data_IF_377705533505
#
_entry.id   IF_377705533505
#
_cell.length_a   1.000
_cell.length_b   1.000
_cell.length_c   1.000
_cell.angle_alpha   90.00
_cell.angle_beta   90.00
_cell.angle_gamma   90.00
#
_symmetry.space_group_name_H-M   'P 1'
#
loop_
_entity.id
_entity.type
_entity.pdbx_description
1 polymer ?
#
# COMPACT_ATOMS: atom_id res chain seq x y z
N UNK A 1 -6.74 47.87 17.45
CA UNK A 1 -5.78 47.28 16.57
C UNK A 1 -6.20 47.36 15.14
N UNK A 2 -5.53 47.84 13.88
CA UNK A 2 -5.72 48.36 12.35
C UNK A 2 -6.42 47.10 12.08
N UNK A 3 -7.53 48.02 11.21
CA UNK A 3 -8.00 46.59 10.35
C UNK A 3 -7.61 45.63 9.35
N UNK A 4 -6.31 45.92 9.18
CA UNK A 4 -5.57 45.41 8.76
C UNK A 4 -4.86 43.99 9.24
N UNK A 5 -5.25 44.54 11.06
CA UNK A 5 -4.46 43.07 11.78
C UNK A 5 -5.38 42.45 12.24
N UNK A 6 -6.43 42.91 12.32
CA UNK A 6 -8.22 42.72 12.47
C UNK A 6 -8.00 41.33 11.20
N UNK A 7 -8.30 41.84 9.99
CA UNK A 7 -8.26 40.83 8.81
C UNK A 7 -6.98 40.07 9.17
N UNK A 8 -5.89 40.20 9.06
CA UNK A 8 -4.77 39.39 9.40
C UNK A 8 -5.25 38.16 10.36
N UNK A 9 -5.73 38.54 11.53
CA UNK A 9 -6.39 37.76 12.50
C UNK A 9 -7.36 36.69 12.10
N UNK A 10 -8.22 37.16 11.51
CA UNK A 10 -9.38 36.44 10.88
C UNK A 10 -8.57 35.19 9.86
N UNK A 11 -7.94 35.69 9.09
CA UNK A 11 -7.29 34.86 8.31
C UNK A 11 -6.62 33.91 8.85
N UNK A 12 -5.89 34.10 9.66
CA UNK A 12 -5.28 32.85 10.32
C UNK A 12 -5.47 31.57 11.03
N UNK A 13 -7.14 32.11 11.79
CA UNK A 13 -7.82 31.82 12.25
C UNK A 13 -8.43 30.46 11.28
N UNK A 14 -8.96 31.05 10.38
CA UNK A 14 -9.63 30.36 9.07
C UNK A 14 -8.64 29.80 8.48
N UNK A 15 -7.20 29.92 8.97
CA UNK A 15 -6.30 29.18 8.00
C UNK A 15 -5.92 27.95 8.71
N UNK A 16 -5.93 28.33 10.25
CA UNK A 16 -6.13 27.22 10.90
C UNK A 16 -7.32 25.90 11.30
N UNK A 17 -8.41 26.23 11.28
CA UNK A 17 -9.51 25.79 10.84
C UNK A 17 -9.19 24.41 9.94
N UNK A 18 -9.22 25.58 8.62
CA UNK A 18 -8.96 24.38 7.28
C UNK A 18 -7.97 23.74 7.53
N UNK A 19 -6.30 23.60 8.29
CA UNK A 19 -5.54 22.75 8.19
C UNK A 19 -5.96 21.51 9.53
N UNK A 20 -6.95 22.41 10.47
CA UNK A 20 -6.87 21.14 11.46
C UNK A 20 -8.11 20.37 10.56
N UNK A 21 -9.60 20.57 9.81
CA UNK A 21 -9.83 19.86 8.72
C UNK A 21 -9.53 19.08 7.75
N UNK A 22 -8.19 19.65 7.18
CA UNK A 22 -7.16 18.85 6.82
C UNK A 22 -6.70 17.83 7.61
N UNK A 23 -6.25 17.60 8.38
CA UNK A 23 -5.06 17.15 9.37
C UNK A 23 -5.93 16.07 9.73
N UNK A 24 -7.21 15.56 10.03
CA UNK A 24 -8.35 15.07 10.55
C UNK A 24 -8.45 14.49 9.13
N UNK A 25 -8.54 14.38 7.97
CA UNK A 25 -8.34 13.36 6.96
C UNK A 25 -7.16 12.70 6.18
N UNK A 26 -6.03 13.29 7.50
CA UNK A 26 -4.72 12.35 7.01
C UNK A 26 -4.63 10.85 7.40
N UNK A 27 -4.67 9.76 6.61
CA UNK A 27 -4.71 8.15 6.78
C UNK A 27 -3.97 8.28 8.66
N UNK A 28 -3.93 7.22 8.66
CA UNK A 28 -3.05 6.93 9.80
C UNK A 28 -2.09 6.23 9.34
N UNK A 29 -0.80 6.90 10.14
CA UNK A 29 0.89 6.02 9.42
C UNK A 29 1.11 5.01 10.03
N UNK A 30 1.11 3.77 9.05
CA UNK A 30 1.36 2.35 9.40
C UNK A 30 0.53 1.73 9.70
N UNK A 31 -1.23 2.06 9.16
CA UNK A 31 -2.01 1.28 9.35
C UNK A 31 -1.60 -0.04 8.28
N UNK A 32 -1.50 -0.89 8.28
CA UNK A 32 -1.54 -2.62 8.06
C UNK A 32 -2.62 -3.08 7.33
N UNK A 33 -3.73 -1.98 7.17
CA UNK A 33 -4.81 -2.55 6.05
C UNK A 33 -5.18 -1.18 5.00
N UNK A 34 -4.04 -0.74 4.85
CA UNK A 34 -3.92 0.23 3.88
C UNK A 34 -4.03 -0.14 2.14
N UNK A 35 -4.94 0.71 1.90
CA UNK A 35 -4.94 -0.13 0.04
C UNK A 35 -4.14 -0.60 -0.16
N UNK A 36 -2.85 0.24 -0.79
CA UNK A 36 -1.75 -0.43 -1.45
C UNK A 36 -1.25 -1.35 -1.17
N UNK A 37 -0.95 -2.02 0.73
CA UNK A 37 -0.29 -2.89 0.68
C UNK A 37 -1.51 -4.59 0.84
N UNK A 38 -2.65 -3.78 -0.04
CA UNK A 38 -4.26 -5.22 0.52
C UNK A 38 -3.39 -5.90 -1.01
N UNK A 39 -3.63 -7.29 -0.91
CA UNK A 39 -3.61 -8.17 -1.84
C UNK A 39 -4.66 -8.13 -2.97
N UNK A 40 -4.17 -8.86 -4.14
CA UNK A 40 -5.61 -8.76 -5.21
C UNK A 40 -6.22 -10.18 -4.89
N UNK A 41 -7.60 -9.92 -4.75
CA UNK A 41 -8.18 -11.33 -5.20
C UNK A 41 -8.08 -11.96 -6.34
N UNK A 42 -7.30 -13.29 -6.64
CA UNK A 42 -7.54 -14.11 -8.13
C UNK A 42 -8.94 -15.01 -7.75
N UNK A 43 -9.43 -15.66 -6.81
CA UNK A 43 -10.75 -16.86 -6.92
C UNK A 43 -11.11 -17.52 -5.77
N UNK A 44 -11.77 -18.12 -5.54
CA UNK A 44 -12.01 -18.81 -4.38
C UNK A 44 -12.07 -20.20 -4.94
N UNK A 45 -12.05 -21.45 -3.80
CA UNK A 45 -12.30 -22.39 -4.18
C UNK A 45 -12.83 -23.02 -2.71
N UNK A 46 -14.12 -24.38 -3.06
CA UNK A 46 -14.34 -25.11 -2.00
C UNK A 46 -13.32 -25.95 -1.64
N UNK A 47 -13.99 -26.03 0.04
CA UNK A 47 -12.95 -26.46 1.07
C UNK A 47 -13.15 -28.14 0.76
N UNK A 48 -12.69 -28.64 0.29
CA UNK A 48 -12.93 -30.10 -0.53
C UNK A 48 -11.61 -30.77 0.11
N UNK A 49 -11.28 -30.60 1.47
CA UNK A 49 -10.35 -31.34 2.23
C UNK A 49 -8.69 -30.66 1.94
N UNK A 50 -8.91 -29.29 1.14
CA UNK A 50 -7.31 -28.47 0.88
C UNK A 50 -6.80 -27.68 1.89
N UNK A 51 -7.70 -27.33 2.75
CA UNK A 51 -7.63 -27.18 3.91
C UNK A 51 -6.31 -27.70 5.04
N UNK A 52 -6.63 -29.24 5.29
CA UNK A 52 -6.02 -30.14 5.70
C UNK A 52 -4.37 -29.91 5.26
N UNK A 53 -4.09 -30.23 4.24
CA UNK A 53 -3.19 -30.72 3.12
C UNK A 53 -2.37 -29.28 3.24
N UNK A 54 -3.13 -28.06 3.13
CA UNK A 54 -2.23 -27.05 3.83
C UNK A 54 -1.41 -26.41 4.74
N UNK A 55 -2.57 -27.34 5.70
CA UNK A 55 -2.26 -27.53 6.97
C UNK A 55 -0.42 -28.28 7.60
N UNK A 56 -0.69 -29.28 6.52
CA UNK A 56 0.43 -30.61 6.64
C UNK A 56 1.86 -30.03 5.38
N UNK A 57 1.47 -28.39 5.35
CA UNK A 57 2.84 -27.71 4.18
C UNK A 57 2.69 -28.37 2.60
N UNK A 58 1.60 -28.93 2.31
CA UNK A 58 1.27 -29.35 1.39
C UNK A 58 0.45 -28.82 0.59
N UNK A 59 1.55 -28.25 -1.19
CA UNK A 59 0.47 -27.92 -1.72
C UNK A 59 0.23 -28.85 -2.52
N UNK A 60 -1.66 -28.61 -2.61
CA UNK A 60 -2.94 -29.07 -2.89
C UNK A 60 -3.10 -29.29 -4.61
N UNK A 61 -2.96 -30.31 -5.98
CA UNK A 61 -3.06 -30.60 -6.84
C UNK A 61 -3.87 -29.12 -7.44
N UNK A 62 -4.94 -29.81 -6.79
CA UNK A 62 -6.33 -28.69 -7.55
C UNK A 62 -6.42 -27.23 -7.43
N UNK A 63 -5.22 -26.71 -6.21
CA UNK A 63 -4.53 -25.45 -6.68
C UNK A 63 -3.72 -25.07 -7.28
N UNK A 64 -2.50 -25.58 -7.31
CA UNK A 64 -1.40 -25.62 -8.68
C UNK A 64 -2.15 -25.39 -9.93
N UNK A 65 -2.96 -26.45 -10.28
CA UNK A 65 -3.86 -26.98 -11.67
C UNK A 65 -4.72 -25.85 -12.15
N UNK A 66 -5.10 -24.96 -10.90
CA UNK A 66 -6.14 -24.06 -11.35
C UNK A 66 -5.26 -22.74 -11.29
N UNK A 67 -4.43 -22.56 -11.09
CA UNK A 67 -3.39 -21.19 -10.80
C UNK A 67 -2.96 -21.27 -12.05
N UNK A 68 -1.93 -22.49 -13.11
CA UNK A 68 -1.88 -22.74 -14.11
C UNK A 68 -2.33 -22.58 -14.95
N UNK A 69 -3.81 -23.05 -14.90
CA UNK A 69 -4.62 -22.64 -16.06
C UNK A 69 -5.23 -21.47 -15.96
N UNK A 70 -5.07 -20.25 -15.28
CA UNK A 70 -5.24 -19.05 -15.06
C UNK A 70 -3.99 -18.59 -15.88
N UNK A 71 -2.75 -18.91 -15.82
CA UNK A 71 -1.94 -18.55 -15.89
C UNK A 71 -0.46 -18.04 -14.86
N UNK A 72 -0.39 -18.41 -14.06
CA UNK A 72 0.08 -18.15 -12.43
C UNK A 72 0.63 -18.96 -12.36
N UNK A 73 1.68 -18.54 -11.77
CA UNK A 73 3.38 -19.43 -11.68
C UNK A 73 3.34 -20.76 -10.31
N UNK A 74 3.10 -21.83 -10.75
CA UNK A 74 2.98 -23.12 -9.84
C UNK A 74 3.83 -23.13 -8.58
N UNK A 75 2.56 -22.79 -7.52
CA UNK A 75 3.29 -22.85 -5.82
C UNK A 75 4.14 -24.08 -5.69
N UNK A 76 5.58 -23.67 -4.80
CA UNK A 76 6.71 -24.18 -4.26
C UNK A 76 6.72 -24.93 -2.98
N UNK A 77 5.93 -23.83 -2.36
CA UNK A 77 5.97 -23.96 -0.77
C UNK A 77 5.01 -23.44 -0.16
N UNK A 78 4.23 -24.08 1.12
CA UNK A 78 3.13 -23.71 1.86
C UNK A 78 3.79 -23.13 3.40
N UNK A 79 3.56 -22.27 3.76
CA UNK A 79 3.83 -21.82 5.03
C UNK A 79 2.58 -21.46 5.85
N UNK A 80 2.18 -21.74 7.06
CA UNK A 80 0.83 -21.60 7.89
C UNK A 80 1.57 -20.08 8.23
N UNK A 81 0.68 -19.29 8.65
CA UNK A 81 1.26 -17.76 9.22
C UNK A 81 0.53 -18.44 10.66
N UNK A 82 1.76 -18.31 11.10
CA UNK A 82 1.55 -18.70 12.94
C UNK A 82 0.58 -18.09 13.63
N UNK A 83 0.34 -16.96 13.33
CA UNK A 83 -0.65 -15.69 14.15
C UNK A 83 -2.10 -15.90 13.75
N UNK A 84 -2.78 -16.65 12.87
CA UNK A 84 -3.71 -16.71 12.10
C UNK A 84 -4.27 -18.46 11.65
N UNK A 85 -5.34 -18.00 12.12
CA UNK A 85 -6.10 -19.48 12.06
C UNK A 85 -6.37 -19.57 10.47
N UNK A 86 -6.24 -20.54 9.61
CA UNK A 86 -6.82 -20.58 8.15
C UNK A 86 -6.23 -19.95 7.47
N UNK A 87 -5.01 -19.07 7.70
CA UNK A 87 -4.48 -18.31 6.63
C UNK A 87 -2.59 -19.09 6.47
N UNK A 88 -2.35 -18.92 4.83
CA UNK A 88 -1.14 -19.35 4.54
C UNK A 88 -0.72 -18.62 3.74
N UNK A 89 0.72 -18.60 3.96
CA UNK A 89 1.59 -17.99 3.02
C UNK A 89 1.73 -18.80 1.59
N UNK A 90 2.21 -18.75 0.08
CA UNK A 90 2.43 -19.48 -0.67
C UNK A 90 3.33 -19.25 -0.97
N UNK A 91 4.23 -19.69 -1.72
CA UNK A 91 5.44 -19.31 -2.09
C UNK A 91 5.72 -20.15 -4.05
N UNK A 92 6.12 -19.10 -4.70
CA UNK A 92 6.68 -19.58 -5.72
C UNK A 92 8.36 -19.04 -5.77
N UNK A 93 8.72 -20.41 -6.86
CA UNK A 93 10.07 -20.43 -7.27
C UNK A 93 10.50 -18.95 -8.00
N UNK A 94 11.67 -18.27 -7.82
CA UNK A 94 11.87 -17.06 -9.04
C UNK A 94 13.17 -17.64 -9.42
N UNK A 95 12.26 -17.56 -11.27
CA UNK A 95 13.28 -17.96 -11.77
C UNK A 95 14.60 -16.47 -12.57
N UNK A 96 14.93 -16.82 -11.80
CA UNK A 96 16.19 -15.29 -12.13
C UNK A 96 17.23 -16.24 -11.26
N UNK A 97 18.34 -16.39 -12.38
CA UNK A 97 19.32 -17.01 -12.55
C UNK A 97 20.66 -16.57 -11.24
N UNK A 98 20.17 -14.99 -10.91
CA UNK A 98 21.22 -14.47 -10.19
C UNK A 98 20.63 -14.49 -8.89
N UNK A 99 19.66 -14.35 -8.37
CA UNK A 99 18.76 -14.67 -7.00
C UNK A 99 18.14 -15.50 -6.63
N UNK A 100 17.99 -16.81 -7.14
CA UNK A 100 17.23 -18.08 -6.84
C UNK A 100 16.78 -17.54 -5.60
N UNK A 101 15.70 -17.06 -5.39
CA UNK A 101 14.87 -17.02 -3.78
C UNK A 101 13.52 -17.45 -4.36
N UNK A 102 12.98 -18.20 -3.43
CA UNK A 102 11.27 -18.11 -3.00
C UNK A 102 10.87 -17.06 -2.71
N UNK A 103 9.95 -16.53 -3.77
CA UNK A 103 9.53 -15.07 -3.45
C UNK A 103 7.90 -15.71 -2.72
N UNK A 104 7.23 -14.96 -1.81
CA UNK A 104 5.83 -15.25 -1.32
C UNK A 104 4.85 -14.40 -1.90
N UNK A 105 4.21 -14.96 -2.99
CA UNK A 105 3.44 -14.89 -3.92
C UNK A 105 2.26 -14.77 -3.50
N UNK A 106 1.59 -15.95 -3.15
CA UNK A 106 0.18 -16.25 -2.66
C UNK A 106 -0.29 -16.15 -1.68
N UNK A 107 -1.79 -15.39 -0.29
CA UNK A 107 -2.06 -15.52 0.23
C UNK A 107 -3.12 -16.40 0.26
N UNK A 108 -3.14 -17.45 0.59
CA UNK A 108 -4.85 -17.96 0.92
C UNK A 108 -5.38 -18.18 1.85
N UNK A 109 -6.47 -17.80 1.99
CA UNK A 109 -7.36 -17.86 3.94
C UNK A 109 -8.29 -18.11 3.57
N UNK A 110 -9.01 -19.37 3.94
CA UNK A 110 -10.13 -19.82 4.40
C UNK A 110 -11.34 -18.94 4.91
N UNK A 111 -12.20 -19.30 4.56
CA UNK A 111 -13.97 -18.26 4.81
C UNK A 111 -14.84 -19.17 4.80
N UNK A 112 -15.23 -20.00 5.95
CA UNK A 112 -16.35 -20.71 6.06
C UNK A 112 -15.56 -22.21 5.52
N UNK A 113 -16.61 -22.13 4.67
CA UNK A 113 -16.40 -23.23 2.95
C UNK A 113 -15.47 -23.03 2.28
N UNK A 114 -15.04 -21.82 2.44
CA UNK A 114 -14.64 -21.57 0.72
C UNK A 114 -12.71 -21.42 1.28
N UNK A 115 -12.13 -21.36 0.41
CA UNK A 115 -10.60 -20.83 0.38
C UNK A 115 -10.53 -19.67 -0.64
N UNK A 116 -10.11 -18.57 -0.61
CA UNK A 116 -10.18 -17.62 -1.01
C UNK A 116 -8.05 -17.38 -1.25
N UNK A 117 -8.03 -17.24 -2.59
CA UNK A 117 -6.29 -17.08 -3.04
C UNK A 117 -6.31 -15.57 -3.84
N UNK A 118 -5.62 -15.16 -3.40
CA UNK A 118 -5.16 -13.65 -3.61
C UNK A 118 -3.51 -14.03 -4.20
N UNK A 119 -2.76 -12.87 -4.20
CA UNK A 119 -1.87 -12.74 -4.66
C UNK A 119 -1.15 -11.16 -3.81
N UNK A 120 -0.35 -11.08 -3.26
CA UNK A 120 0.89 -10.20 -2.89
C UNK A 120 1.90 -9.99 -3.58
N UNK A 121 0.81 -8.63 -4.69
CA UNK A 121 1.62 -7.89 -5.39
C UNK A 121 1.37 -6.38 -5.18
N UNK A 122 2.08 -5.76 -4.27
CA UNK A 122 1.62 -4.57 -4.38
C UNK A 122 1.68 -3.11 -6.11
N UNK A 123 2.64 -3.78 -6.89
CA UNK A 123 2.45 -3.30 -8.14
C UNK A 123 1.24 -3.32 -8.93
N UNK A 124 1.02 -4.71 -8.66
CA UNK A 124 -0.20 -5.17 -9.72
C UNK A 124 -1.42 -4.53 -9.09
N UNK A 125 -1.65 -4.50 -7.94
CA UNK A 125 -2.49 -4.11 -7.07
C UNK A 125 -2.69 -2.38 -7.60
N UNK A 126 -1.51 -2.00 -7.28
CA UNK A 126 -1.50 -0.33 -8.60
C UNK A 126 -2.55 -0.17 -9.77
N UNK A 127 -2.18 -1.00 -10.17
CA UNK A 127 -1.88 -1.20 -11.59
C UNK A 127 -3.85 -1.45 -11.61
N UNK A 128 -3.64 -2.59 -11.12
CA UNK A 128 -5.50 -3.10 -11.27
C UNK A 128 -6.84 -2.28 -10.37
N UNK A 129 -6.55 -1.63 -9.42
CA UNK A 129 -7.17 -0.82 -7.82
C UNK A 129 -6.99 0.25 -7.91
N UNK A 130 -5.91 1.11 -8.82
CA UNK A 130 -5.48 2.47 -8.13
C UNK A 130 -6.19 3.19 -9.35
N UNK A 131 -6.94 2.78 -10.55
CA UNK A 131 -8.00 3.67 -10.75
C UNK A 131 -9.32 3.72 -9.56
N UNK A 132 -9.34 2.71 -9.33
CA UNK A 132 -10.94 2.52 -8.02
C UNK A 132 -10.65 3.08 -6.64
N UNK A 133 -9.31 3.10 -6.85
CA UNK A 133 -8.99 3.96 -5.31
C UNK A 133 -8.67 5.07 -4.72
N UNK A 134 -7.99 5.67 -6.09
CA UNK A 134 -7.76 7.04 -5.96
C UNK A 134 -8.28 8.10 -6.99
N UNK A 135 -9.41 7.44 -7.89
CA UNK A 135 -10.25 8.00 -8.99
C UNK A 135 -9.03 8.89 -9.84
N UNK A 136 -7.51 8.23 -10.01
CA UNK A 136 -6.51 9.33 -10.67
C UNK A 136 -6.15 8.18 -12.29
N UNK A 137 -6.19 8.26 -12.86
CA UNK A 137 -5.50 7.64 -14.16
C UNK A 137 -4.15 7.11 -14.13
N UNK A 138 -3.34 7.83 -13.80
CA UNK A 138 -1.80 8.01 -14.18
C UNK A 138 -1.54 7.28 -12.82
N UNK A 139 -0.72 6.00 -12.99
CA UNK A 139 0.17 5.30 -11.78
C UNK A 139 1.17 5.93 -11.07
N UNK A 140 1.64 6.79 -11.78
CA UNK A 140 2.87 7.25 -11.08
C UNK A 140 2.39 8.79 -10.23
N UNK A 141 1.49 9.10 -10.86
CA UNK A 141 0.57 10.62 -9.67
C UNK A 141 0.07 9.90 -8.79
N UNK A 142 -0.62 9.13 -8.59
CA UNK A 142 -1.60 8.49 -7.40
C UNK A 142 -0.28 7.59 -6.40
N UNK A 143 0.85 7.20 -7.40
CA UNK A 143 1.73 6.23 -6.69
C UNK A 143 2.61 7.05 -5.65
N UNK A 144 2.72 8.58 -6.42
CA UNK A 144 3.25 9.40 -5.35
C UNK A 144 2.43 10.27 -4.56
N UNK A 145 1.51 10.89 -4.64
CA UNK A 145 0.06 12.01 -4.25
C UNK A 145 -0.84 11.10 -3.37
N UNK A 146 -1.40 9.63 -3.67
CA UNK A 146 -2.29 9.24 -3.02
C UNK A 146 -1.19 7.63 -1.96
N UNK A 147 -1.03 6.89 -2.56
CA UNK A 147 -0.74 5.77 -1.80
C UNK A 147 0.72 6.17 -1.29
N UNK A 148 1.77 7.26 -1.42
CA UNK A 148 3.15 7.45 -1.25
C UNK A 148 2.77 9.11 -0.58
N UNK A 149 2.29 9.66 -0.55
CA UNK A 149 1.74 10.50 0.02
C UNK A 149 2.59 11.43 1.02
N UNK A 150 3.11 10.77 1.97
CA UNK A 150 4.01 10.74 3.35
C UNK A 150 5.46 11.27 2.78
N UNK A 151 5.85 10.38 1.60
CA UNK A 151 7.12 10.61 0.91
C UNK A 151 7.21 11.73 0.00
N UNK A 152 6.27 12.01 -0.22
CA UNK A 152 6.26 13.85 -1.09
C UNK A 152 6.08 14.63 -0.32
N UNK A 153 5.44 14.72 1.05
CA UNK A 153 4.52 15.78 1.65
C UNK A 153 6.53 15.96 2.28
N UNK A 154 7.05 14.91 2.91
CA UNK A 154 8.86 14.91 3.05
C UNK A 154 9.27 15.92 2.24
N UNK A 155 9.39 15.04 1.05
CA UNK A 155 10.14 15.82 -0.01
C UNK A 155 9.78 17.60 -0.20
N UNK A 156 8.98 17.92 -0.39
CA UNK A 156 7.99 18.89 -0.07
C UNK A 156 8.56 20.17 0.73
N UNK A 157 8.70 19.52 2.20
CA UNK A 157 8.71 20.09 3.27
C UNK A 157 10.29 20.63 3.59
N UNK A 158 11.03 19.60 2.86
CA UNK A 158 12.64 19.90 2.60
C UNK A 158 12.93 20.90 1.91
N UNK A 159 12.60 20.92 0.30
CA UNK A 159 12.29 21.58 -0.85
C UNK A 159 12.42 23.08 0.35
N UNK A 160 11.21 23.54 0.90
CA UNK A 160 10.78 24.69 1.24
C UNK A 160 11.59 25.03 2.12
N UNK A 161 11.97 23.93 3.41
CA UNK A 161 12.97 24.94 4.52
C UNK A 161 13.69 24.99 3.55
N UNK A 162 14.95 24.58 2.72
CA UNK A 162 15.68 24.67 1.43
C UNK A 162 15.61 26.03 0.89
N UNK A 163 14.57 26.32 0.83
CA UNK A 163 14.54 27.84 -0.16
C UNK A 163 14.01 28.93 1.29
N UNK A 164 13.67 28.54 2.27
CA UNK A 164 13.61 29.66 3.15
C UNK A 164 14.94 30.07 3.93
N UNK A 165 15.57 28.61 3.88
CA UNK A 165 17.12 28.61 4.14
C UNK A 165 18.04 29.56 3.44
N UNK A 166 17.87 29.79 1.81
CA UNK A 166 18.56 31.07 0.54
C UNK A 166 18.12 31.97 1.22
N UNK A 167 16.68 32.20 1.19
CA UNK A 167 15.94 33.53 1.03
C UNK A 167 16.87 34.40 2.42
N UNK A 168 16.65 33.16 3.94
CA UNK A 168 17.13 33.93 5.06
C UNK A 168 19.07 34.40 5.14
N UNK A 169 19.74 33.82 4.42
CA UNK A 169 21.26 33.96 3.79
C UNK A 169 21.30 34.92 2.64
N UNK A 170 20.34 35.13 1.47
CA UNK A 170 20.97 36.02 1.02
C UNK A 170 19.76 37.63 1.24
N UNK A 171 19.12 37.86 2.12
CA UNK A 171 18.57 38.99 2.92
C UNK A 171 19.31 39.83 3.04
N UNK A 172 19.31 40.93 2.51
CA UNK A 172 20.52 41.95 2.72
C UNK A 172 19.87 42.94 3.69
N UNK A 173 20.94 43.17 4.51
CA UNK A 173 20.45 44.01 6.07
C UNK A 173 21.09 45.29 5.42
N UNK A 174 20.01 45.89 4.69
CA UNK A 174 20.71 47.07 4.09
C UNK A 174 19.20 47.73 3.66
N UNK A 175 18.65 48.50 5.17
CA UNK A 175 17.82 49.70 5.07
C UNK A 175 17.18 50.07 6.48
N UNK A 176 18.10 50.31 7.37
CA UNK A 176 17.89 51.13 8.86
C UNK A 176 18.55 51.73 8.78
#
# INVERSE_FOLDING_TARGET
>A
MNRLKVSAFLLIILLCALFIYVAEDIPVFGDPNTPPLKSVELFTLEVDSLASLLNQHIVPEKLSGELVKRGFPPPSRVEKISDLEGEWNVFIAKEEPRYAREEKYYWVRKEGDKLRISRYAFVVRWIEKGLEETAVSNMVTYGLADYRGYDTLGETSVIFTAGISVILLLRRRSRL
#
